data_IF_507051737842
#
_entry.id   IF_507051737842
#
_cell.length_a   1.000
_cell.length_b   1.000
_cell.length_c   1.000
_cell.angle_alpha   90.00
_cell.angle_beta   90.00
_cell.angle_gamma   90.00
#
_symmetry.space_group_name_H-M   'P 1'
#
loop_
_entity.id
_entity.type
_entity.pdbx_description
1 polymer ?
#
# COMPACT_ATOMS: atom_id res chain seq x y z
N UNK A 1 4.21 20.52 -6.83
CA UNK A 1 4.10 20.05 -8.15
C UNK A 1 5.09 19.62 -8.26
N UNK A 2 6.95 19.74 -8.04
CA UNK A 2 7.68 19.26 -8.43
C UNK A 2 8.14 18.25 -7.99
N UNK A 3 7.22 17.34 -7.21
CA UNK A 3 8.01 16.03 -6.65
C UNK A 3 6.60 14.87 -7.53
N UNK A 4 6.18 15.24 -8.26
CA UNK A 4 5.37 14.41 -9.31
C UNK A 4 5.82 14.40 -10.64
N UNK A 5 7.29 14.94 -10.66
CA UNK A 5 6.98 15.39 -12.22
C UNK A 5 7.83 14.09 -12.89
N UNK A 6 8.69 13.19 -11.72
CA UNK A 6 8.91 11.79 -12.37
C UNK A 6 8.00 10.81 -12.41
N UNK A 7 6.82 10.38 -12.26
CA UNK A 7 5.56 9.87 -12.36
C UNK A 7 4.98 9.99 -13.59
N UNK A 8 4.59 12.02 -13.63
CA UNK A 8 3.54 11.53 -14.61
C UNK A 8 3.23 13.65 -14.79
N UNK A 9 2.20 13.85 -15.16
CA UNK A 9 1.92 15.10 -15.41
C UNK A 9 0.83 15.82 -13.90
N UNK A 10 1.12 16.91 -14.41
CA UNK A 10 0.32 17.68 -13.18
C UNK A 10 -1.37 17.79 -13.18
N UNK A 11 -1.42 17.39 -14.53
CA UNK A 11 -3.23 17.14 -14.83
C UNK A 11 -3.49 15.91 -14.37
N UNK A 12 -2.62 14.71 -15.01
CA UNK A 12 -2.98 13.59 -14.26
C UNK A 12 -2.91 13.51 -12.55
N UNK A 13 -2.67 14.13 -12.03
CA UNK A 13 -2.10 14.23 -10.68
C UNK A 13 -3.37 14.75 -10.15
N UNK A 14 -3.72 15.67 -10.94
CA UNK A 14 -5.21 16.68 -10.66
C UNK A 14 -6.45 15.49 -10.87
N UNK A 15 -6.32 14.91 -11.65
CA UNK A 15 -7.20 14.00 -12.20
C UNK A 15 -7.75 12.47 -11.07
N UNK A 16 -6.36 12.49 -10.30
CA UNK A 16 -6.15 10.97 -9.68
C UNK A 16 -6.78 11.76 -8.31
N UNK A 17 -6.57 12.86 -7.96
CA UNK A 17 -6.62 13.83 -6.82
C UNK A 17 -8.15 13.37 -6.62
N UNK A 18 -9.07 14.23 -7.59
CA UNK A 18 -9.96 14.78 -7.79
C UNK A 18 -11.15 12.78 -7.87
N UNK A 19 -10.65 11.77 -8.58
CA UNK A 19 -11.42 10.45 -8.16
C UNK A 19 -11.06 10.29 -6.83
N UNK A 20 -9.69 10.32 -6.22
CA UNK A 20 -9.54 9.82 -4.89
C UNK A 20 -10.51 10.38 -3.98
N UNK A 21 -10.84 11.64 -4.23
CA UNK A 21 -11.34 12.32 -3.06
C UNK A 21 -12.76 12.16 -3.21
N UNK A 22 -13.34 11.83 -4.19
CA UNK A 22 -14.80 11.35 -4.30
C UNK A 22 -14.96 9.87 -4.18
N UNK A 23 -13.82 8.78 -4.42
CA UNK A 23 -13.88 7.14 -3.87
C UNK A 23 -13.60 7.33 -1.90
N UNK A 24 -12.87 8.05 -1.68
CA UNK A 24 -13.33 8.81 0.04
C UNK A 24 -14.57 9.15 0.43
N UNK A 25 -15.60 10.05 0.16
CA UNK A 25 -16.26 10.37 0.18
C UNK A 25 -17.45 9.45 -0.26
N UNK A 26 -17.43 8.08 -1.09
CA UNK A 26 -18.43 7.47 -1.76
C UNK A 26 -18.90 6.64 -0.23
N UNK A 27 -20.44 6.87 0.41
CA UNK A 27 -21.15 5.78 0.94
C UNK A 27 -21.15 4.34 0.51
N UNK A 28 -20.09 3.46 1.52
CA UNK A 28 -20.10 1.99 1.42
C UNK A 28 -21.20 1.42 1.01
N UNK A 29 -22.62 1.58 1.09
CA UNK A 29 -24.34 1.52 0.88
C UNK A 29 -24.73 1.98 -0.32
N UNK A 30 -24.18 3.01 -1.03
CA UNK A 30 -24.69 3.75 -2.25
C UNK A 30 -24.28 3.03 -3.30
N UNK A 31 -25.41 3.20 -4.08
CA UNK A 31 -24.98 2.47 -5.64
C UNK A 31 -24.96 3.60 -6.88
N UNK A 32 -24.64 3.43 -7.25
CA UNK A 32 -24.31 4.49 -8.61
C UNK A 32 -25.60 4.76 -9.09
N UNK A 33 -25.70 6.53 -8.81
CA UNK A 33 -26.95 7.03 -9.74
C UNK A 33 -27.42 6.54 -11.26
N UNK A 34 -28.65 6.25 -11.08
CA UNK A 34 -29.06 5.80 -12.48
C UNK A 34 -30.21 6.54 -13.33
N UNK A 35 -30.03 8.05 -12.68
CA UNK A 35 -30.87 9.08 -13.24
C UNK A 35 -30.33 10.34 -13.03
N UNK A 36 -30.79 11.65 -13.14
CA UNK A 36 -30.15 12.95 -12.63
C UNK A 36 -30.95 13.13 -11.31
N UNK A 37 -32.15 12.64 -11.07
CA UNK A 37 -32.30 13.65 -9.53
C UNK A 37 -31.19 12.71 -8.10
N UNK A 38 -30.77 11.18 -8.56
CA UNK A 38 -30.07 10.43 -7.81
C UNK A 38 -28.68 10.99 -7.92
N UNK A 39 -28.16 11.12 -8.92
CA UNK A 39 -26.95 12.16 -9.38
C UNK A 39 -26.67 13.42 -8.95
N UNK A 40 -28.19 14.07 -8.66
CA UNK A 40 -28.42 15.09 -8.30
C UNK A 40 -27.78 15.41 -6.98
N UNK A 41 -28.34 14.72 -5.89
CA UNK A 41 -28.86 14.56 -4.58
C UNK A 41 -27.16 14.02 -3.83
N UNK A 42 -27.30 12.41 -4.70
CA UNK A 42 -25.72 12.16 -4.17
C UNK A 42 -24.54 13.56 -4.77
N UNK A 43 -24.13 14.36 -5.77
CA UNK A 43 -23.54 15.20 -5.61
C UNK A 43 -23.46 16.84 -4.52
N UNK A 44 -24.91 16.76 -4.16
CA UNK A 44 -24.93 17.82 -3.06
C UNK A 44 -24.75 17.10 -1.96
N UNK A 45 -25.11 15.86 -1.67
CA UNK A 45 -24.50 14.96 -0.08
C UNK A 45 -22.65 15.09 -0.28
N UNK A 46 -22.21 15.08 -1.45
CA UNK A 46 -20.87 14.73 -1.37
C UNK A 46 -20.32 16.30 -1.06
N UNK A 47 -21.09 17.38 -1.97
CA UNK A 47 -20.71 18.62 -2.52
C UNK A 47 -19.63 19.67 -1.07
N UNK A 48 -20.65 19.38 0.09
CA UNK A 48 -20.27 19.87 1.17
C UNK A 48 -18.60 19.35 2.32
N UNK A 49 -18.62 18.44 1.71
CA UNK A 49 -17.23 17.43 2.55
C UNK A 49 -16.10 17.76 1.00
N UNK A 50 -15.81 17.52 0.09
CA UNK A 50 -15.36 17.74 -1.10
C UNK A 50 -13.73 18.30 -0.72
N UNK A 51 -14.14 19.96 -0.71
CA UNK A 51 -12.97 20.80 -0.48
C UNK A 51 -12.28 20.60 0.55
N UNK A 52 -12.58 19.78 2.19
CA UNK A 52 -11.91 19.24 2.95
C UNK A 52 -11.26 18.31 3.03
N UNK A 53 -11.81 17.57 2.33
CA UNK A 53 -11.28 15.63 1.53
C UNK A 53 -10.58 16.51 0.93
N UNK A 54 -10.35 17.23 -0.02
CA UNK A 54 -9.57 17.14 -1.20
C UNK A 54 -8.48 17.33 -0.41
N UNK A 55 -8.62 18.81 0.13
CA UNK A 55 -7.27 19.71 1.00
C UNK A 55 -6.37 18.40 1.98
N UNK A 56 -7.47 17.62 2.41
CA UNK A 56 -6.03 16.36 3.48
C UNK A 56 -5.67 15.47 2.60
N UNK A 57 -6.55 14.82 1.88
CA UNK A 57 -5.83 14.12 0.55
C UNK A 57 -4.92 14.60 -0.27
N UNK A 58 -4.76 15.92 -0.57
CA UNK A 58 -3.09 16.66 -0.91
C UNK A 58 -1.99 16.52 -0.35
N UNK A 59 -2.50 17.10 1.31
CA UNK A 59 -1.76 17.46 2.13
C UNK A 59 -0.89 15.47 2.38
N UNK A 60 -1.71 14.84 2.48
CA UNK A 60 -1.35 13.92 2.39
C UNK A 60 -0.30 12.81 1.73
N UNK A 61 -0.68 13.01 0.25
CA UNK A 61 0.08 13.16 -1.01
C UNK A 61 1.36 14.20 -1.18
N UNK A 62 1.31 15.00 -0.57
CA UNK A 62 2.66 16.01 -0.79
C UNK A 62 3.65 14.74 0.19
N UNK A 63 2.85 14.83 1.61
CA UNK A 63 4.11 14.17 2.54
C UNK A 63 4.80 12.81 1.82
N UNK A 64 3.38 11.91 1.35
CA UNK A 64 4.07 10.75 0.43
C UNK A 64 5.21 11.09 -0.25
N UNK A 65 5.06 11.64 -1.30
CA UNK A 65 5.81 12.14 -2.11
C UNK A 65 7.23 12.79 -1.85
N UNK A 66 7.04 13.89 -0.87
CA UNK A 66 8.36 14.13 -0.58
C UNK A 66 8.92 13.08 0.46
N UNK A 67 8.88 11.86 1.20
CA UNK A 67 9.17 11.29 2.00
C UNK A 67 9.40 10.01 0.99
N UNK A 68 9.33 9.45 -0.16
CA UNK A 68 9.27 9.24 -1.14
C UNK A 68 10.48 9.59 -2.50
N UNK A 69 10.72 10.68 -2.56
CA UNK A 69 11.55 11.29 -3.21
C UNK A 69 13.12 11.32 -1.82
N UNK A 70 12.92 11.89 -0.60
CA UNK A 70 14.11 11.71 -0.08
C UNK A 70 14.61 10.08 0.21
N UNK A 71 13.57 9.29 0.21
CA UNK A 71 14.46 8.03 0.66
C UNK A 71 14.99 7.61 -1.15
N UNK A 72 14.19 7.67 -1.94
CA UNK A 72 14.98 7.66 -3.39
C UNK A 72 16.36 7.94 -3.34
N UNK A 73 16.94 9.62 -3.19
CA UNK A 73 18.15 9.80 -3.25
C UNK A 73 19.15 9.00 -1.90
N UNK A 74 18.49 9.02 -1.23
CA UNK A 74 19.76 7.84 -0.02
C UNK A 74 19.98 6.35 -0.56
N UNK A 75 18.57 5.74 -1.35
CA UNK A 75 18.78 4.34 -1.83
C UNK A 75 19.68 5.14 -3.12
N UNK A 76 19.76 5.79 -3.97
CA UNK A 76 20.91 6.31 -5.22
C UNK A 76 22.09 6.30 -4.92
N UNK A 77 22.45 6.69 -3.46
CA UNK A 77 23.79 7.10 -2.60
C UNK A 77 24.13 5.89 -2.37
N UNK A 78 23.58 4.28 -2.24
CA UNK A 78 24.01 3.01 -1.86
C UNK A 78 24.91 2.55 -2.95
N UNK A 79 26.69 2.71 -2.61
CA UNK A 79 27.51 1.91 -3.13
C UNK A 79 28.13 0.76 -2.34
N UNK A 80 27.65 0.23 -1.05
CA UNK A 80 27.95 -0.56 -0.38
C UNK A 80 27.64 -2.01 -0.85
N UNK A 81 28.09 -3.05 -1.13
CA UNK A 81 27.88 -4.10 -1.41
C UNK A 81 27.07 -4.94 -0.76
N UNK A 82 27.42 -5.16 0.96
CA UNK A 82 26.33 -5.20 2.25
C UNK A 82 24.92 -4.86 2.20
N UNK A 83 24.81 -3.99 1.33
CA UNK A 83 23.48 -3.15 1.60
C UNK A 83 22.65 -3.43 0.01
N UNK A 84 22.97 -3.45 -0.85
CA UNK A 84 22.46 -4.28 -2.39
C UNK A 84 21.36 -4.99 -1.95
N UNK A 85 21.29 -5.47 -1.55
CA UNK A 85 19.57 -6.54 -1.48
C UNK A 85 18.96 -5.29 -0.65
N UNK A 86 19.10 -4.82 0.12
CA UNK A 86 18.46 -4.26 1.19
C UNK A 86 18.11 -2.87 0.15
N UNK A 87 18.51 -2.45 -0.42
CA UNK A 87 18.66 -1.30 -1.51
C UNK A 87 17.25 -1.36 -2.57
N UNK A 88 17.90 -2.75 -2.70
CA UNK A 88 16.75 -3.70 -4.35
C UNK A 88 15.76 -3.62 -3.91
N UNK A 89 15.48 -4.25 -2.89
CA UNK A 89 13.93 -4.82 -2.37
C UNK A 89 13.47 -2.97 -1.47
N UNK A 90 13.79 -2.21 -1.18
CA UNK A 90 13.55 -1.01 -1.41
C UNK A 90 12.94 -0.21 -2.20
N UNK A 91 13.57 -0.55 -3.26
CA UNK A 91 13.31 0.32 -4.66
C UNK A 91 12.07 -0.47 -4.95
N UNK A 92 11.88 -1.68 -4.97
CA UNK A 92 10.94 -3.06 -5.30
C UNK A 92 9.87 -1.99 -4.53
N UNK A 93 9.74 -2.05 -2.91
CA UNK A 93 8.75 -1.76 -2.12
C UNK A 93 8.33 0.07 -3.34
N UNK A 94 9.38 0.83 -3.36
CA UNK A 94 8.90 2.14 -3.56
C UNK A 94 7.94 2.00 -4.94
N UNK A 95 8.58 1.10 -5.95
CA UNK A 95 7.71 1.19 -6.92
C UNK A 95 6.05 0.71 -6.77
N UNK A 96 6.32 -0.51 -6.15
CA UNK A 96 4.85 -0.92 -5.48
C UNK A 96 3.95 -0.17 -4.95
N UNK A 97 5.07 1.03 -4.12
CA UNK A 97 3.24 2.33 -3.31
C UNK A 97 3.53 2.64 -4.26
N UNK A 98 4.45 3.58 -5.22
CA UNK A 98 4.36 4.81 -5.34
C UNK A 98 4.91 4.86 -7.08
N UNK A 99 3.88 4.83 -7.94
CA UNK A 99 3.72 4.32 -9.36
C UNK A 99 2.85 5.59 -10.26
N UNK A 100 2.74 5.76 -11.20
CA UNK A 100 1.84 6.72 -12.24
C UNK A 100 0.76 5.76 -11.80
N UNK A 101 -0.41 7.16 -10.76
CA UNK A 101 -1.51 6.77 -11.14
C UNK A 101 -1.83 6.30 -9.51
N UNK A 102 -0.64 6.22 -8.50
CA UNK A 102 -0.98 5.33 -7.22
C UNK A 102 -1.81 6.27 -6.42
N UNK A 103 -2.54 7.63 -6.61
CA UNK A 103 -3.20 8.39 -5.89
C UNK A 103 -4.58 7.48 -6.18
N UNK A 104 -4.99 7.54 -7.24
CA UNK A 104 -6.42 6.98 -7.80
C UNK A 104 -6.52 5.27 -7.21
N UNK A 105 -5.14 4.46 -7.55
CA UNK A 105 -5.47 2.86 -6.96
C UNK A 105 -4.91 2.41 -6.09
N UNK A 106 -4.71 3.48 -4.74
CA UNK A 106 -4.34 3.13 -3.41
C UNK A 106 -6.08 3.25 -3.05
N UNK A 107 -6.18 1.99 -2.10
CA UNK A 107 -7.85 2.20 -1.10
C UNK A 107 -7.81 3.10 -0.18
N UNK A 108 -8.52 3.62 -0.33
CA UNK A 108 -8.92 5.22 0.72
C UNK A 108 -8.51 4.81 2.01
N UNK A 109 -8.58 3.58 2.42
CA UNK A 109 -8.29 3.32 3.98
C UNK A 109 -6.92 3.76 4.24
N UNK A 110 -5.88 3.20 3.21
CA UNK A 110 -4.64 2.63 2.77
C UNK A 110 -4.03 4.40 3.03
N UNK A 111 -4.00 4.96 2.34
CA UNK A 111 -3.95 6.62 1.31
C UNK A 111 -3.05 7.02 2.64
N UNK A 112 -3.48 7.28 3.59
CA UNK A 112 -3.22 7.82 5.19
C UNK A 112 -1.77 6.90 5.68
N UNK A 113 -2.13 5.87 5.34
CA UNK A 113 -0.52 5.34 5.82
C UNK A 113 0.74 5.16 5.17
N UNK A 114 0.79 5.60 3.85
CA UNK A 114 1.58 5.74 2.58
C UNK A 114 2.73 6.21 3.91
N UNK A 115 2.99 7.48 4.27
CA UNK A 115 4.12 8.32 4.65
C UNK A 115 4.49 7.38 5.80
N UNK A 116 3.94 6.38 6.50
CA UNK A 116 4.39 5.53 7.48
C UNK A 116 5.02 4.58 7.03
N UNK A 117 4.25 3.74 6.23
CA UNK A 117 5.18 2.82 5.47
C UNK A 117 6.66 3.42 4.39
N UNK A 118 6.92 4.74 4.23
CA UNK A 118 7.99 5.29 3.26
C UNK A 118 8.93 5.64 4.90
N UNK A 119 8.32 6.14 5.76
CA UNK A 119 9.44 6.47 7.35
C UNK A 119 9.66 4.92 7.63
N UNK A 120 8.60 4.09 7.79
CA UNK A 120 9.42 2.33 8.04
C UNK A 120 10.60 2.17 6.99
N UNK A 121 10.47 2.60 5.50
CA UNK A 121 11.98 2.27 4.66
C UNK A 121 12.66 2.69 4.78
N UNK A 122 12.77 4.28 5.62
CA UNK A 122 14.00 4.81 5.64
C UNK A 122 14.58 4.37 6.86
N UNK A 123 13.61 4.15 8.07
CA UNK A 123 14.62 3.47 9.49
C UNK A 123 15.04 2.26 8.79
N UNK A 124 14.60 1.74 8.19
CA UNK A 124 14.89 0.43 7.68
C UNK A 124 16.38 0.60 7.02
N UNK A 125 16.15 1.30 5.87
CA UNK A 125 18.06 1.36 5.03
C UNK A 125 18.69 2.11 6.52
N UNK A 126 18.61 3.09 7.45
CA UNK A 126 19.57 3.36 8.18
C UNK A 126 19.98 2.29 9.09
N UNK A 127 18.70 1.51 9.45
CA UNK A 127 19.25 0.33 10.73
C UNK A 127 19.98 -0.62 9.62
N UNK A 128 20.50 -0.92 8.65
CA UNK A 128 20.86 -1.81 7.55
C UNK A 128 22.14 -1.26 7.68
N UNK A 129 22.41 0.06 7.47
CA UNK A 129 23.41 0.51 7.47
C UNK A 129 24.80 0.31 8.11
N UNK A 130 23.90 0.10 9.95
CA UNK A 130 25.04 -0.11 10.79
C UNK A 130 24.71 -1.85 11.18
N UNK A 131 23.67 -2.60 11.40
CA UNK A 131 23.64 -4.17 11.12
C UNK A 131 23.30 -4.42 9.65
N UNK A 132 23.53 -4.93 8.64
CA UNK A 132 23.01 -5.56 7.39
C UNK A 132 22.44 -7.10 7.83
N UNK A 133 23.50 -7.38 8.47
CA UNK A 133 23.33 -8.95 8.85
C UNK A 133 21.64 -9.42 9.84
N UNK A 134 21.44 -8.13 10.70
CA UNK A 134 20.45 -8.16 11.46
C UNK A 134 19.24 -7.97 10.55
N UNK A 135 19.19 -6.97 9.38
CA UNK A 135 18.41 -6.61 8.57
C UNK A 135 17.42 -7.83 7.88
N UNK A 136 19.09 -8.93 6.99
CA UNK A 136 18.86 -10.19 6.52
C UNK A 136 17.69 -10.97 7.14
N UNK A 137 18.14 -11.15 8.58
CA UNK A 137 17.82 -12.18 9.44
C UNK A 137 16.22 -11.55 9.29
N UNK A 138 15.77 -10.46 9.61
CA UNK A 138 14.62 -10.52 9.54
C UNK A 138 13.41 -10.24 8.84
N UNK A 139 14.46 -9.80 7.42
CA UNK A 139 13.82 -9.85 5.71
C UNK A 139 13.18 -11.75 5.40
N UNK A 140 14.18 -12.18 5.89
CA UNK A 140 13.87 -13.93 5.59
C UNK A 140 12.67 -14.38 5.77
N UNK A 141 11.36 -13.74 6.80
CA UNK A 141 10.33 -14.15 6.98
C UNK A 141 9.36 -13.29 6.04
N UNK A 142 10.08 -12.57 5.09
CA UNK A 142 9.08 -11.67 4.24
C UNK A 142 9.35 -11.90 2.60
N UNK A 143 10.51 -12.11 2.18
CA UNK A 143 10.36 -12.77 1.11
C UNK A 143 9.71 -13.26 0.50
N UNK A 144 9.73 -14.64 1.08
CA UNK A 144 8.82 -16.00 0.57
C UNK A 144 7.52 -15.62 0.41
N UNK A 145 6.32 -14.27 1.29
CA UNK A 145 4.93 -14.24 1.27
C UNK A 145 5.11 -13.42 0.49
N UNK A 146 6.15 -12.47 0.16
CA UNK A 146 5.88 -11.63 -1.39
C UNK A 146 5.77 -13.03 -2.68
N UNK A 147 6.76 -13.53 -2.64
CA UNK A 147 6.64 -14.47 -3.83
C UNK A 147 5.49 -15.25 -4.00
N UNK A 148 5.27 -15.55 -3.10
CA UNK A 148 3.59 -16.61 -3.25
C UNK A 148 2.81 -15.55 -3.53
N UNK A 149 2.60 -14.42 -3.05
CA UNK A 149 1.91 -13.31 -3.31
C UNK A 149 1.85 -13.17 -4.80
N UNK A 150 2.76 -12.69 -5.69
CA UNK A 150 2.47 -12.42 -6.96
C UNK A 150 2.57 -13.57 -7.88
N UNK A 151 3.13 -14.67 -7.42
CA UNK A 151 2.54 -16.33 -7.86
C UNK A 151 1.41 -16.74 -7.91
N UNK A 152 0.61 -16.52 -6.51
CA UNK A 152 -0.97 -16.77 -6.91
C UNK A 152 -2.03 -15.62 -6.84
N UNK A 153 -1.33 -14.25 -6.84
CA UNK A 153 -2.37 -12.82 -7.63
C UNK A 153 -3.48 -12.99 -8.57
N UNK A 154 -4.33 -13.35 -8.21
CA UNK A 154 -5.48 -13.01 -9.78
C UNK A 154 -5.40 -11.83 -10.40
N UNK A 155 -5.17 -11.89 -11.68
CA UNK A 155 -5.24 -10.56 -12.46
C UNK A 155 -6.67 -9.60 -12.99
N UNK A 156 -7.58 -10.55 -12.57
CA UNK A 156 -8.82 -10.02 -12.92
C UNK A 156 -9.12 -9.66 -11.23
N UNK A 157 -9.86 -8.25 -11.96
CA UNK A 157 -10.63 -7.62 -10.66
C UNK A 157 -12.07 -8.57 -10.41
N UNK A 158 -12.49 -9.06 -10.94
CA UNK A 158 -13.79 -9.70 -11.47
C UNK A 158 -13.72 -11.16 -10.47
N UNK A 159 -12.39 -11.60 -9.92
CA UNK A 159 -12.22 -12.46 -9.07
C UNK A 159 -12.73 -12.61 -7.84
N UNK A 160 -13.39 -13.70 -7.69
CA UNK A 160 -14.34 -13.15 -6.10
C UNK A 160 -13.82 -13.25 -5.02
N UNK A 161 -12.49 -13.32 -4.73
CA UNK A 161 -11.53 -12.70 -3.25
C UNK A 161 -10.65 -11.92 -3.87
N UNK A 162 -10.99 -10.97 -4.82
CA UNK A 162 -10.06 -9.82 -5.09
C UNK A 162 -9.84 -8.83 -4.19
N UNK A 163 -11.05 -8.26 -3.76
CA UNK A 163 -10.76 -7.63 -2.40
C UNK A 163 -9.80 -8.09 -1.25
N UNK A 164 -9.77 -9.55 -0.96
CA UNK A 164 -9.02 -10.18 -0.35
C UNK A 164 -7.67 -10.36 0.10
N UNK A 165 -7.24 -10.56 -1.47
CA UNK A 165 -5.83 -10.27 -2.09
C UNK A 165 -4.89 -8.50 -2.01
N UNK A 166 -6.17 -7.72 -2.57
CA UNK A 166 -6.18 -6.23 -2.53
C UNK A 166 -5.90 -6.02 -1.11
N UNK A 167 -6.11 -6.71 0.20
CA UNK A 167 -6.15 -6.61 1.58
C UNK A 167 -4.99 -7.22 1.93
N UNK A 168 -4.78 -8.28 1.28
CA UNK A 168 -3.43 -9.44 2.04
C UNK A 168 -1.90 -8.04 1.66
N UNK A 169 -1.93 -7.66 0.48
CA UNK A 169 -1.29 -6.78 -0.23
C UNK A 169 -0.73 -5.75 0.83
N UNK A 170 -1.50 -5.19 1.51
CA UNK A 170 -1.74 -4.13 2.47
C UNK A 170 -0.68 -4.48 3.68
N UNK A 171 -1.66 -5.54 4.09
CA UNK A 171 -1.19 -6.59 5.17
C UNK A 171 0.56 -6.87 5.37
N UNK A 172 1.14 -7.33 4.13
CA UNK A 172 2.54 -7.42 3.69
C UNK A 172 3.23 -5.75 4.08
N UNK A 173 2.90 -4.65 3.70
CA UNK A 173 3.17 -3.16 4.28
C UNK A 173 3.56 -3.02 5.79
N UNK A 174 2.40 -3.66 6.08
CA UNK A 174 1.91 -3.91 8.27
C UNK A 174 3.10 -4.40 8.45
N UNK A 175 3.23 -5.46 7.92
CA UNK A 175 4.49 -6.49 7.97
C UNK A 175 5.81 -6.41 8.37
N UNK A 176 6.10 -5.10 6.94
CA UNK A 176 6.78 -4.27 6.77
C UNK A 176 7.62 -3.66 8.01
N UNK A 177 6.64 -2.77 8.74
CA UNK A 177 6.35 -1.71 9.85
C UNK A 177 6.64 -2.56 11.16
N UNK A 178 6.13 -3.71 10.89
CA UNK A 178 6.20 -4.94 12.15
C UNK A 178 7.66 -5.30 12.17
N UNK A 179 8.58 -5.29 11.10
CA UNK A 179 9.52 -6.23 11.36
C UNK A 179 10.90 -5.36 11.29
N UNK A 180 10.83 -3.98 10.77
CA UNK A 180 11.70 -2.86 11.07
C UNK A 180 11.19 -1.56 11.37
N UNK A 181 10.23 -0.89 11.84
CA UNK A 181 10.11 -0.06 12.38
C UNK A 181 8.94 -0.45 13.40
N UNK A 182 9.05 -0.81 14.57
CA UNK A 182 7.90 -1.63 15.49
C UNK A 182 7.27 -0.83 16.47
N UNK A 183 8.08 0.65 16.61
CA UNK A 183 7.75 1.66 17.01
C UNK A 183 6.78 2.49 16.68
N UNK A 184 6.40 2.64 15.01
CA UNK A 184 5.40 3.18 14.07
C UNK A 184 3.96 2.44 14.55
N UNK A 185 4.11 1.62 15.18
CA UNK A 185 2.29 0.66 14.94
C UNK A 185 2.16 0.34 14.04
N UNK A 186 1.67 -0.47 13.74
CA UNK A 186 0.21 -1.42 12.89
C UNK A 186 -0.48 -0.80 12.92
N UNK A 187 -1.53 -0.78 11.43
CA UNK A 187 -2.91 -0.37 11.37
C UNK A 187 -3.61 -1.61 12.02
N UNK A 188 -3.29 -3.01 11.77
CA UNK A 188 -3.65 -3.96 11.95
C UNK A 188 -2.52 -4.98 12.85
N UNK A 189 -3.01 -5.89 13.26
CA UNK A 189 -2.18 -7.29 13.86
C UNK A 189 -2.01 -7.61 12.82
N UNK A 190 -0.04 -7.76 12.59
CA UNK A 190 0.55 -9.02 11.42
C UNK A 190 1.44 -9.46 12.03
N UNK A 191 1.65 -11.04 11.59
CA UNK A 191 2.77 -11.66 11.76
C UNK A 191 3.01 -12.66 10.26
N UNK A 192 4.50 -13.15 10.51
CA UNK A 192 4.90 -13.95 9.20
C UNK A 192 3.88 -15.30 9.30
N UNK A 193 3.41 -15.56 10.35
CA UNK A 193 2.63 -16.91 10.60
C UNK A 193 1.24 -16.59 10.24
N UNK A 194 0.72 -15.22 10.33
CA UNK A 194 -0.86 -14.93 9.86
C UNK A 194 -1.05 -14.80 9.16
N UNK A 195 0.27 -14.22 7.85
CA UNK A 195 -0.37 -13.89 6.88
C UNK A 195 0.15 -15.10 6.02
N UNK A 196 0.76 -16.18 6.19
CA UNK A 196 1.47 -17.59 5.53
C UNK A 196 0.04 -18.24 5.89
N UNK A 197 -0.88 -18.55 6.64
CA UNK A 197 -2.10 -18.60 7.10
C UNK A 197 -3.54 -17.90 5.87
N UNK A 198 -3.47 -16.97 5.95
CA UNK A 198 -4.16 -16.38 4.86
C UNK A 198 -3.97 -16.58 3.83
N UNK A 199 -2.67 -16.21 3.28
CA UNK A 199 -1.99 -16.98 1.80
C UNK A 199 -2.88 -18.56 1.51
N UNK A 200 -2.65 -19.42 2.35
CA UNK A 200 -2.98 -20.32 2.33
C UNK A 200 -4.41 -20.74 1.88
N UNK A 201 -4.90 -19.88 2.80
CA UNK A 201 -6.24 -19.84 2.49
C UNK A 201 -6.94 -19.30 1.27
N UNK A 202 -6.31 -18.38 0.98
CA UNK A 202 -6.90 -17.85 -0.87
C UNK A 202 -6.06 -18.40 -1.79
N UNK A 203 -5.13 -19.48 -1.79
CA UNK A 203 -4.49 -20.19 -2.74
C UNK A 203 -5.20 -21.38 -2.80
N UNK A 204 -6.01 -21.60 -1.68
CA UNK A 204 -7.11 -23.34 -1.54
C UNK A 204 -5.91 -24.37 -0.83
N UNK A 205 -4.71 -23.59 -0.48
CA UNK A 205 -3.64 -24.66 -0.21
C UNK A 205 -3.61 -25.29 1.18
N UNK A 206 -4.99 -24.74 2.12
CA UNK A 206 -5.33 -25.15 3.37
C UNK A 206 -5.61 -26.87 2.72
N UNK A 207 -5.21 -28.04 3.43
CA UNK A 207 -6.40 -29.24 3.55
C UNK A 207 -7.61 -28.74 3.93
N UNK A 208 -8.33 -29.79 2.71
CA UNK A 208 -9.86 -29.31 2.97
C UNK A 208 -9.79 -29.96 4.01
N UNK A 209 -10.64 -29.04 5.18
CA UNK A 209 -10.92 -29.68 6.17
C UNK A 209 -12.21 -30.82 6.48
N UNK A 210 -10.90 -32.31 6.95
CA UNK A 210 -11.81 -33.37 6.71
C UNK A 210 -12.72 -33.32 7.65
N UNK A 211 -14.15 -33.08 7.46
CA UNK A 211 -15.28 -33.05 8.19
C UNK A 211 -15.07 -34.82 9.08
N UNK A 212 -15.38 -34.07 10.80
CA UNK A 212 -15.87 -34.71 11.87
C UNK A 212 -16.79 -35.73 11.19
N UNK A 213 -16.97 -36.77 10.73
CA UNK A 213 -18.10 -37.92 11.05
C UNK A 213 -17.84 -38.71 11.77
N UNK A 214 -18.41 -38.83 12.93
CA UNK A 214 -18.37 -40.08 14.02
C UNK A 214 -20.21 -40.01 13.43
#
# INVERSE_FOLDING_TARGET
ETAYRRLGTATALQRDLHLATVRQLWPDDAQAPRDRGGFETLAARLGADLPAAGERLAHTVTETLTAWQALTRQLDQVTTLTLLDVAGDLRDQLQRLIHPGFVADTPPHWMGELPRYLSAATRRLGAARHDAAADRRRALGLRPLWERYWEHRPVQTTHPHHADWVHLRWLLEELRVALFAPELGTREPVSVARLHKQLDALTGALPARRGAAG
#
